data_IF_319962700924
#
_entry.id   IF_319962700924
#
_cell.length_a   1.000
_cell.length_b   1.000
_cell.length_c   1.000
_cell.angle_alpha   90.00
_cell.angle_beta   90.00
_cell.angle_gamma   90.00
#
_symmetry.space_group_name_H-M   'P 1'
#
loop_
_entity.id
_entity.type
_entity.pdbx_description
1 polymer ?
#
# COMPACT_ATOMS: atom_id res chain seq x y z
N UNK A 1 -6.95 2.81 -12.24
CA UNK A 1 -6.34 2.98 -10.96
C UNK A 1 -5.32 3.68 -10.69
N UNK A 2 -5.10 4.20 -10.09
CA UNK A 2 -3.29 4.79 -9.39
C UNK A 2 -3.24 4.50 -7.93
N UNK A 3 -1.92 4.98 -8.27
CA UNK A 3 -1.01 4.64 -6.71
C UNK A 3 -0.94 5.48 -5.76
N UNK A 4 -1.12 5.52 -4.57
CA UNK A 4 -0.77 6.01 -3.64
C UNK A 4 0.76 6.69 -3.67
N UNK A 5 1.04 7.79 -3.08
CA UNK A 5 2.20 8.26 -3.11
C UNK A 5 2.75 9.18 -4.74
N UNK A 6 2.03 9.20 -5.46
CA UNK A 6 1.91 9.44 -7.04
C UNK A 6 1.22 10.80 -6.96
N UNK A 7 1.74 11.78 -7.85
CA UNK A 7 1.07 12.84 -8.76
C UNK A 7 0.26 12.67 -9.85
N UNK A 8 -0.77 12.56 -10.21
CA UNK A 8 -1.53 12.05 -11.05
C UNK A 8 -2.13 13.63 -11.63
N UNK A 9 -2.13 13.99 -12.74
CA UNK A 9 -2.81 14.89 -13.80
C UNK A 9 -3.97 15.05 -14.25
N UNK A 10 -5.05 15.43 -13.87
CA UNK A 10 -6.71 14.80 -14.33
C UNK A 10 -6.79 17.00 -15.42
N UNK A 11 -7.52 16.53 -16.24
CA UNK A 11 -7.49 17.38 -17.62
C UNK A 11 -9.43 17.69 -17.57
N UNK A 12 -10.21 18.97 -17.65
CA UNK A 12 -10.95 19.08 -17.84
C UNK A 12 -11.33 19.50 -19.73
N UNK A 13 -11.90 18.21 -20.34
CA UNK A 13 -12.33 19.21 -21.61
C UNK A 13 -13.61 18.98 -21.89
N UNK A 14 -14.63 20.17 -22.44
CA UNK A 14 -16.09 19.69 -22.85
C UNK A 14 -15.84 19.18 -24.42
N UNK A 15 -16.86 18.57 -24.69
CA UNK A 15 -17.50 18.32 -26.27
C UNK A 15 -18.91 19.06 -25.95
N UNK A 16 -19.17 19.47 -28.14
CA UNK A 16 -20.11 19.65 -28.32
C UNK A 16 -20.77 18.43 -28.52
N UNK A 17 -22.21 18.47 -28.99
CA UNK A 17 -23.20 17.67 -29.64
C UNK A 17 -22.60 16.61 -30.92
N UNK A 18 -21.37 17.40 -31.83
CA UNK A 18 -20.84 17.02 -33.33
C UNK A 18 -19.66 16.21 -32.35
N UNK A 19 -18.89 16.05 -31.35
CA UNK A 19 -17.49 15.66 -31.01
C UNK A 19 -16.64 16.50 -30.76
N UNK A 20 -16.62 17.96 -30.79
CA UNK A 20 -15.70 19.09 -30.86
C UNK A 20 -15.54 19.07 -29.48
N UNK A 21 -13.89 19.22 -29.49
CA UNK A 21 -13.45 19.37 -27.70
C UNK A 21 -12.70 20.17 -27.78
N UNK A 22 -12.91 21.06 -26.38
CA UNK A 22 -12.19 21.97 -25.61
C UNK A 22 -11.95 21.75 -24.72
N UNK A 23 -10.56 22.32 -24.13
CA UNK A 23 -10.09 22.59 -22.79
C UNK A 23 -11.13 23.81 -22.08
N UNK A 24 -11.53 23.97 -21.06
CA UNK A 24 -12.40 24.68 -19.91
C UNK A 24 -12.07 24.60 -18.66
N UNK A 25 -12.02 25.71 -17.87
CA UNK A 25 -11.43 25.64 -16.66
C UNK A 25 -12.84 25.05 -15.72
N UNK A 26 -12.45 24.47 -15.09
CA UNK A 26 -13.39 24.20 -13.94
C UNK A 26 -13.22 24.35 -12.48
N UNK A 27 -14.31 23.97 -11.43
CA UNK A 27 -13.65 24.30 -10.52
C UNK A 27 -13.77 22.26 -9.95
N UNK A 28 -12.66 21.98 -9.10
CA UNK A 28 -12.01 20.40 -9.12
C UNK A 28 -12.27 20.30 -7.29
N UNK A 29 -13.08 19.40 -7.05
CA UNK A 29 -13.40 18.55 -5.74
C UNK A 29 -12.75 17.32 -5.71
N UNK A 30 -12.60 16.98 -4.73
CA UNK A 30 -12.68 15.53 -4.51
C UNK A 30 -13.11 15.14 -2.82
N UNK A 31 -13.92 14.05 -2.63
CA UNK A 31 -14.26 13.36 -1.68
C UNK A 31 -13.68 12.09 -1.43
N UNK A 32 -13.28 11.66 -0.21
CA UNK A 32 -13.09 10.20 0.03
C UNK A 32 -14.15 9.74 0.81
N UNK A 33 -14.61 8.28 0.92
CA UNK A 33 -15.29 7.99 1.32
C UNK A 33 -15.56 7.83 2.84
N UNK A 34 -14.59 7.82 3.46
CA UNK A 34 -14.21 8.15 5.36
C UNK A 34 -14.36 9.70 5.20
N UNK A 35 -14.79 10.67 4.17
CA UNK A 35 -14.33 11.87 4.94
C UNK A 35 -15.95 12.18 5.44
N UNK A 36 -16.44 11.35 6.28
CA UNK A 36 -18.55 11.93 6.27
C UNK A 36 -18.90 12.92 5.86
N UNK A 37 -18.88 12.70 4.40
CA UNK A 37 -19.60 13.89 3.32
C UNK A 37 -18.88 15.33 2.94
N UNK A 38 -17.54 14.98 3.35
CA UNK A 38 -16.78 16.46 3.41
C UNK A 38 -15.61 16.20 1.90
N UNK A 39 -16.15 16.83 0.95
CA UNK A 39 -15.36 17.20 -0.26
C UNK A 39 -14.30 18.31 -0.06
N UNK A 40 -12.94 18.11 -0.36
CA UNK A 40 -11.98 19.34 -0.78
C UNK A 40 -11.78 19.49 -1.85
N UNK A 41 -12.08 21.01 -1.77
CA UNK A 41 -11.85 21.90 -2.98
C UNK A 41 -10.01 21.68 -3.55
N UNK A 42 -9.81 20.98 -4.38
CA UNK A 42 -8.60 20.69 -5.00
C UNK A 42 -7.83 22.04 -5.88
N UNK A 43 -8.52 22.61 -6.85
CA UNK A 43 -8.40 23.81 -7.59
C UNK A 43 -9.58 24.51 -7.87
N UNK A 44 -9.43 25.95 -8.45
CA UNK A 44 -10.56 26.92 -8.65
C UNK A 44 -10.28 27.14 -9.68
N UNK A 45 -11.15 26.96 -11.39
CA UNK A 45 -11.43 27.46 -12.41
C UNK A 45 -9.70 27.31 -12.69
N UNK A 46 -9.47 25.71 -12.74
CA UNK A 46 -8.81 25.61 -13.97
C UNK A 46 -8.70 23.97 -15.03
N UNK A 47 -8.34 24.20 -15.80
CA UNK A 47 -8.47 23.37 -16.83
C UNK A 47 -7.50 21.86 -16.59
N UNK A 48 -7.02 22.02 -15.70
CA UNK A 48 -6.41 21.04 -14.92
C UNK A 48 -6.08 21.04 -13.22
N UNK A 49 -5.46 19.83 -12.98
CA UNK A 49 -5.72 19.59 -11.21
C UNK A 49 -4.88 18.52 -11.31
N UNK A 50 -3.64 18.80 -10.00
CA UNK A 50 -3.18 17.65 -9.61
C UNK A 50 -3.29 16.69 -8.46
N UNK A 51 -3.18 15.54 -8.13
CA UNK A 51 -4.28 14.96 -7.24
C UNK A 51 -2.85 14.08 -6.77
N UNK A 52 -2.52 14.05 -5.90
CA UNK A 52 -1.45 12.92 -4.44
C UNK A 52 -2.02 12.36 -3.58
N UNK A 53 -2.97 11.25 -3.80
CA UNK A 53 -3.08 10.67 -2.94
C UNK A 53 -2.67 10.05 -2.09
N UNK A 54 -2.86 9.57 -0.76
CA UNK A 54 -1.65 9.54 0.08
C UNK A 54 -2.45 8.07 1.03
N UNK A 55 -3.95 7.70 1.21
CA UNK A 55 -4.69 6.48 1.48
C UNK A 55 -5.06 6.01 0.39
N UNK A 56 -4.31 4.48 0.47
CA UNK A 56 -4.99 3.83 -0.43
C UNK A 56 -6.41 2.98 -0.09
N UNK A 57 -7.43 2.46 -0.76
CA UNK A 57 -8.53 2.30 -0.20
C UNK A 57 -9.22 1.44 -1.24
N UNK A 58 -10.18 0.73 -0.62
CA UNK A 58 -11.41 -0.41 -1.81
C UNK A 58 -12.48 0.46 -1.61
N UNK A 59 -12.40 1.83 -1.34
CA UNK A 59 -13.61 2.60 -1.82
C UNK A 59 -13.00 3.68 -2.68
N UNK A 60 -13.44 3.91 -4.01
CA UNK A 60 -12.91 5.09 -4.99
C UNK A 60 -13.29 6.45 -4.12
N UNK A 61 -11.95 7.23 -4.23
CA UNK A 61 -12.32 8.68 -4.42
C UNK A 61 -13.09 8.66 -5.17
N UNK A 62 -14.08 10.01 -5.07
CA UNK A 62 -14.96 10.74 -5.89
C UNK A 62 -14.40 12.02 -6.53
N UNK A 63 -14.11 11.94 -7.33
CA UNK A 63 -13.47 13.01 -7.92
C UNK A 63 -14.63 13.90 -8.58
N UNK A 64 -14.83 15.47 -8.51
CA UNK A 64 -15.73 16.07 -9.74
C UNK A 64 -15.00 17.09 -10.27
N UNK A 65 -15.86 17.90 -11.18
CA UNK A 65 -15.09 19.00 -11.91
C UNK A 65 -16.96 19.56 -12.25
N UNK A 66 -16.61 20.80 -11.99
CA UNK A 66 -17.88 21.73 -12.03
C UNK A 66 -17.35 22.74 -12.80
N UNK A 67 -18.49 23.07 -13.98
CA UNK A 67 -18.60 24.48 -14.39
C UNK A 67 -19.90 24.95 -15.07
N UNK A 68 -19.62 26.30 -14.48
CA UNK A 68 -20.96 27.17 -15.16
C UNK A 68 -20.72 27.96 -15.95
N UNK A 69 -21.99 27.82 -17.29
CA UNK A 69 -22.05 28.83 -18.52
C UNK A 69 -23.77 29.23 -18.34
N UNK A 70 -23.73 30.31 -18.38
CA UNK A 70 -24.86 31.07 -18.90
C UNK A 70 -25.62 30.68 -17.62
N UNK A 71 -25.66 30.79 -16.60
CA UNK A 71 -26.21 30.35 -15.04
C UNK A 71 -26.81 28.62 -14.88
N UNK A 72 -26.35 27.94 -16.05
CA UNK A 72 -26.31 26.43 -15.89
C UNK A 72 -25.27 26.02 -15.54
N UNK A 73 -25.08 25.04 -14.43
CA UNK A 73 -24.22 24.00 -13.47
C UNK A 73 -24.07 22.88 -14.69
N UNK A 74 -22.94 22.54 -14.85
CA UNK A 74 -22.64 21.63 -15.79
C UNK A 74 -21.42 20.64 -14.80
N UNK A 75 -21.99 19.34 -14.11
CA UNK A 75 -20.87 18.76 -13.71
C UNK A 75 -20.74 17.05 -13.84
N UNK A 76 -19.34 16.69 -14.10
CA UNK A 76 -19.00 15.21 -14.38
C UNK A 76 -18.32 14.63 -12.81
N UNK A 77 -18.39 13.53 -12.55
CA UNK A 77 -17.74 12.84 -11.49
C UNK A 77 -17.10 11.52 -11.74
N UNK A 78 -15.63 11.40 -11.64
CA UNK A 78 -14.89 10.13 -11.80
C UNK A 78 -14.43 9.67 -10.22
N UNK A 79 -15.03 7.90 -10.58
CA UNK A 79 -14.31 7.29 -9.70
C UNK A 79 -12.95 7.33 -9.72
N UNK A 80 -12.40 6.96 -8.56
CA UNK A 80 -10.68 7.03 -9.03
C UNK A 80 -10.29 5.84 -7.63
N UNK A 81 -10.06 4.74 -8.00
CA UNK A 81 -9.36 3.64 -7.21
C UNK A 81 -7.85 3.86 -7.15
N UNK A 82 -7.94 4.08 -5.45
CA UNK A 82 -6.07 4.62 -5.15
C UNK A 82 -5.68 2.95 -4.79
N UNK A 83 -4.66 2.19 -5.17
CA UNK A 83 -4.02 1.26 -4.95
C UNK A 83 -2.77 1.59 -3.80
N UNK A 84 -2.45 0.99 -3.16
CA UNK A 84 -0.67 1.23 -2.12
C UNK A 84 0.11 1.37 -3.18
N UNK A 85 1.03 1.91 -2.73
CA UNK A 85 1.93 2.47 -3.24
C UNK A 85 3.22 1.17 -3.10
N UNK A 86 4.35 1.72 -3.92
CA UNK A 86 5.42 0.61 -3.49
C UNK A 86 5.77 0.43 -1.70
N UNK A 87 6.61 -0.63 -1.65
CA UNK A 87 6.46 -0.72 -0.15
C UNK A 87 8.11 0.17 -0.16
N UNK A 88 7.94 0.98 0.79
CA UNK A 88 9.12 1.75 1.86
C UNK A 88 9.65 1.49 2.85
N UNK A 89 8.22 0.92 3.77
CA UNK A 89 8.76 0.11 5.37
C UNK A 89 8.76 -1.33 5.24
N UNK A 90 9.57 -1.74 6.10
CA UNK A 90 9.45 -3.27 6.53
C UNK A 90 10.05 -3.25 7.95
N UNK A 91 8.93 -4.00 8.76
CA UNK A 91 9.62 -4.23 9.75
C UNK A 91 9.01 -5.62 9.93
N UNK A 92 10.12 -6.70 10.45
CA UNK A 92 9.85 -7.74 11.51
C UNK A 92 10.36 -7.70 12.63
N UNK A 93 8.81 -8.16 13.37
CA UNK A 93 9.08 -8.26 14.63
C UNK A 93 9.06 -10.05 14.96
N UNK A 94 9.91 -9.98 15.91
CA UNK A 94 10.23 -11.61 17.17
C UNK A 94 9.62 -11.65 18.13
N UNK A 95 9.36 -12.66 18.67
CA UNK A 95 9.13 -12.75 19.84
C UNK A 95 9.24 -14.54 20.18
N UNK A 96 10.52 -14.60 21.19
CA UNK A 96 10.61 -15.99 22.05
C UNK A 96 9.64 -16.52 22.63
N UNK A 97 9.42 -17.55 22.82
CA UNK A 97 9.03 -18.16 23.88
C UNK A 97 8.71 -18.05 25.42
N UNK A 98 10.30 -17.39 25.19
CA UNK A 98 9.95 -16.79 27.12
C UNK A 98 10.20 -15.30 27.06
N UNK A 99 9.33 -14.34 26.14
CA UNK A 99 9.14 -13.04 25.77
C UNK A 99 10.21 -12.59 25.85
N UNK A 100 11.34 -12.94 25.48
CA UNK A 100 12.61 -11.82 24.52
C UNK A 100 11.84 -11.34 23.23
N UNK A 101 12.27 -10.24 23.31
CA UNK A 101 12.22 -9.35 22.00
C UNK A 101 13.36 -9.13 21.39
N UNK A 102 13.73 -9.05 20.00
CA UNK A 102 15.09 -8.97 19.49
C UNK A 102 15.47 -9.58 17.91
N UNK A 103 17.09 -9.23 17.57
CA UNK A 103 17.18 -10.17 16.43
C UNK A 103 17.60 -10.84 16.57
N UNK A 104 18.59 -11.49 17.68
CA UNK A 104 19.22 -12.39 18.07
C UNK A 104 18.83 -13.12 19.54
N UNK A 105 18.89 -14.64 19.76
CA UNK A 105 17.79 -15.46 20.53
C UNK A 105 18.74 -16.37 20.48
N UNK A 106 19.34 -16.54 22.00
CA UNK A 106 19.76 -18.15 22.39
C UNK A 106 18.35 -18.63 23.36
N UNK A 107 17.94 -19.64 22.42
CA UNK A 107 17.09 -20.46 23.09
C UNK A 107 17.50 -21.76 23.29
N UNK A 108 16.47 -22.70 24.04
CA UNK A 108 17.08 -24.13 24.61
C UNK A 108 16.08 -24.89 23.02
N UNK A 109 16.75 -26.02 22.67
CA UNK A 109 15.74 -26.92 21.65
C UNK A 109 14.52 -26.94 22.65
N UNK A 110 13.74 -27.38 21.72
CA UNK A 110 12.11 -27.25 22.59
C UNK A 110 11.15 -25.65 23.08
N UNK A 111 12.04 -24.89 22.42
CA UNK A 111 11.33 -23.68 22.60
C UNK A 111 11.46 -22.79 21.07
N UNK A 112 10.27 -21.91 20.93
CA UNK A 112 9.91 -21.00 19.91
C UNK A 112 10.60 -19.90 19.54
N UNK A 113 10.24 -19.47 18.64
CA UNK A 113 10.62 -18.34 18.19
C UNK A 113 9.13 -17.85 17.27
N UNK A 114 8.31 -16.69 17.57
CA UNK A 114 7.30 -16.16 16.78
C UNK A 114 7.49 -14.89 15.48
N UNK A 115 7.78 -15.23 14.50
CA UNK A 115 7.76 -14.59 13.40
C UNK A 115 6.94 -13.72 13.12
N UNK A 116 6.64 -12.39 12.58
CA UNK A 116 5.59 -11.65 12.08
C UNK A 116 6.32 -10.54 11.57
N UNK A 117 5.57 -9.65 10.43
CA UNK A 117 6.04 -8.94 8.83
C UNK A 117 5.24 -8.01 9.21
N UNK A 118 5.09 -6.74 9.16
CA UNK A 118 4.71 -5.77 8.82
C UNK A 118 5.14 -4.94 7.67
N UNK A 119 4.63 -4.63 6.40
CA UNK A 119 4.92 -3.74 5.49
C UNK A 119 4.17 -2.53 5.06
N UNK A 120 4.72 -1.66 4.75
CA UNK A 120 3.61 -0.56 4.54
C UNK A 120 4.61 0.34 3.23
N UNK A 121 3.72 1.30 2.43
CA UNK A 121 4.34 2.29 1.74
C UNK A 121 4.87 3.21 2.51
N UNK A 122 5.42 4.49 1.42
CA UNK A 122 5.68 5.94 2.23
C UNK A 122 4.36 6.37 2.84
N UNK A 123 3.41 5.99 3.02
CA UNK A 123 2.57 6.64 3.77
C UNK A 123 1.66 6.14 4.59
N UNK A 124 2.47 4.78 5.07
CA UNK A 124 1.86 3.85 5.95
C UNK A 124 0.94 3.35 5.90
N UNK A 125 0.65 3.03 4.56
CA UNK A 125 -0.97 2.06 3.65
C UNK A 125 -0.39 0.36 4.31
N UNK A 126 -1.05 -0.04 4.64
CA UNK A 126 -0.41 -1.69 5.17
C UNK A 126 -0.39 -2.07 3.63
N UNK A 127 0.52 -3.20 3.49
CA UNK A 127 0.75 -3.74 2.14
C UNK A 127 0.62 -5.90 2.26
N UNK A 128 0.27 -6.34 1.31
CA UNK A 128 0.32 -7.77 1.49
C UNK A 128 1.34 -8.28 1.67
N UNK A 129 1.61 -8.74 2.44
CA UNK A 129 2.99 -10.22 2.65
C UNK A 129 3.00 -11.25 2.54
N UNK A 130 2.18 -11.08 1.44
CA UNK A 130 1.80 -13.07 0.61
C UNK A 130 3.33 -12.28 -0.55
N UNK A 131 3.40 -11.48 -0.67
CA UNK A 131 4.51 -10.91 -1.77
C UNK A 131 6.38 -11.34 -1.26
N UNK A 132 6.13 -11.66 0.60
CA UNK A 132 7.33 -12.39 0.83
C UNK A 132 8.01 -13.41 0.34
N UNK A 133 8.96 -14.08 0.22
CA UNK A 133 10.02 -15.35 0.66
C UNK A 133 10.76 -15.26 1.53
N UNK A 134 10.54 -16.19 2.35
CA UNK A 134 11.22 -16.40 3.61
C UNK A 134 12.09 -17.61 3.72
N UNK A 135 12.80 -17.69 3.64
CA UNK A 135 14.60 -18.52 3.70
C UNK A 135 14.59 -18.53 5.23
N UNK A 136 14.93 -20.03 5.71
CA UNK A 136 15.59 -20.58 6.66
C UNK A 136 16.77 -21.22 6.36
N UNK A 137 17.64 -20.29 7.38
CA UNK A 137 19.40 -21.19 7.17
C UNK A 137 20.07 -21.65 8.36
N UNK A 138 20.55 -22.48 8.17
CA UNK A 138 21.31 -23.62 8.73
C UNK A 138 22.77 -22.86 8.83
N UNK A 139 23.36 -22.27 9.59
CA UNK A 139 24.63 -21.69 9.60
C UNK A 139 26.01 -22.72 10.08
N UNK A 140 25.42 -23.68 10.62
CA UNK A 140 26.43 -24.77 11.16
C UNK A 140 26.94 -25.82 9.58
N UNK A 141 25.77 -25.50 8.80
CA UNK A 141 25.96 -26.38 7.40
C UNK A 141 25.64 -25.73 6.17
N UNK A 142 25.35 -24.90 6.70
CA UNK A 142 25.25 -23.75 4.81
C UNK A 142 23.80 -24.35 4.31
N UNK A 143 23.26 -25.18 4.70
CA UNK A 143 21.70 -25.36 4.19
C UNK A 143 20.40 -24.64 4.18
N UNK A 144 20.04 -23.96 3.16
CA UNK A 144 19.01 -23.25 3.12
C UNK A 144 17.77 -23.58 2.27
N UNK A 145 16.90 -23.40 3.28
CA UNK A 145 15.21 -24.02 2.81
C UNK A 145 14.40 -22.96 3.00
N UNK A 146 13.30 -22.99 1.94
CA UNK A 146 12.45 -22.38 1.02
C UNK A 146 11.08 -22.52 2.36
N UNK A 147 10.94 -21.81 3.41
CA UNK A 147 9.90 -21.83 4.19
C UNK A 147 8.68 -20.93 4.25
N UNK A 148 8.65 -20.27 3.09
CA UNK A 148 7.30 -19.38 2.71
C UNK A 148 6.10 -20.00 2.64
N UNK A 149 5.85 -21.02 2.31
CA UNK A 149 4.49 -21.99 2.18
C UNK A 149 4.13 -22.07 3.79
N UNK A 150 5.12 -22.17 5.17
CA UNK A 150 4.77 -22.37 6.19
C UNK A 150 4.45 -21.11 6.73
N UNK A 151 4.40 -20.24 6.41
CA UNK A 151 3.98 -18.70 6.85
C UNK A 151 2.35 -18.69 6.32
N UNK A 152 1.49 -18.49 7.47
CA UNK A 152 -0.09 -18.35 7.39
C UNK A 152 -0.10 -16.78 8.11
N UNK A 153 -0.76 -16.05 7.35
CA UNK A 153 -1.25 -15.06 7.67
C UNK A 153 -0.39 -13.82 8.58
N UNK A 154 0.93 -13.35 7.75
CA UNK A 154 1.37 -12.43 8.16
C UNK A 154 2.60 -13.04 9.26
N UNK A 155 2.81 -14.46 9.71
CA UNK A 155 3.81 -14.95 11.13
C UNK A 155 3.98 -16.19 10.60
N UNK A 156 4.58 -16.59 11.28
CA UNK A 156 5.18 -18.10 11.70
C UNK A 156 5.88 -18.45 12.86
N UNK A 157 5.80 -19.61 13.37
CA UNK A 157 5.98 -20.05 14.31
C UNK A 157 7.37 -21.13 14.51
N UNK A 158 8.54 -21.07 14.20
CA UNK A 158 9.59 -21.80 14.42
C UNK A 158 9.91 -22.46 15.39
N UNK A 159 10.16 -23.70 15.51
CA UNK A 159 10.25 -24.62 17.33
C UNK A 159 12.04 -25.13 16.76
N UNK A 160 12.74 -24.79 18.11
CA UNK A 160 13.71 -25.17 17.34
C UNK A 160 14.03 -26.74 18.00
N UNK A 161 14.26 -28.07 16.73
CA UNK A 161 14.18 -29.31 17.61
C UNK A 161 15.87 -30.00 17.82
N UNK A 162 16.92 -29.27 17.30
CA UNK A 162 18.46 -29.21 16.92
C UNK A 162 18.66 -28.10 17.81
N UNK A 163 20.31 -28.35 18.19
CA UNK A 163 21.09 -27.40 19.00
C UNK A 163 22.00 -26.72 17.67
N UNK A 164 21.75 -25.62 17.45
CA UNK A 164 22.34 -25.20 16.29
C UNK A 164 22.27 -23.49 15.78
N UNK A 165 23.50 -23.24 15.24
CA UNK A 165 23.19 -21.91 14.73
C UNK A 165 22.41 -21.98 13.44
N UNK A 166 21.16 -20.93 13.74
CA UNK A 166 20.26 -20.21 12.81
C UNK A 166 19.99 -19.06 12.00
N UNK A 167 19.58 -18.84 11.29
CA UNK A 167 19.17 -17.57 10.76
C UNK A 167 18.27 -17.76 9.80
N UNK A 168 16.57 -16.57 10.51
CA UNK A 168 15.87 -16.61 9.47
C UNK A 168 15.63 -15.31 8.43
N UNK A 169 15.88 -15.33 7.16
CA UNK A 169 15.33 -14.25 6.41
C UNK A 169 14.36 -13.96 5.75
N UNK A 170 14.02 -12.31 5.60
CA UNK A 170 12.68 -12.46 4.91
C UNK A 170 12.68 -11.35 3.85
N UNK A 171 12.31 -11.29 2.43
CA UNK A 171 12.64 -10.24 1.50
C UNK A 171 11.34 -10.39 0.56
N UNK A 172 11.60 -9.35 -0.10
CA UNK A 172 10.68 -9.04 -1.23
C UNK A 172 10.86 -9.51 -2.52
N UNK A 173 10.86 -10.08 -3.25
CA UNK A 173 11.39 -10.04 -4.78
C UNK A 173 10.47 -8.96 -5.47
N UNK A 174 11.13 -7.81 -5.37
CA UNK A 174 10.82 -7.01 -6.55
C UNK A 174 10.66 -7.65 -7.93
N UNK A 175 9.48 -7.43 -8.53
CA UNK A 175 9.48 -7.49 -9.85
C UNK A 175 9.90 -6.40 -10.59
N UNK A 176 10.72 -6.02 -11.83
CA UNK A 176 11.19 -4.96 -12.60
C UNK A 176 10.14 -5.54 -13.15
#
# INVERSE_FOLDING_TARGET
>A
SITADETHVVKAKASDGKGNRWTIDVNWTIAHPDWQDQSVLLYMLSDETEFMPVLASTTAYVMRAEYTFDGQLFSEVVNVEVSEGIIQVFTMNTIASNGDTGSVYNISADHSIDFSVALSDGDLNPLDSSALTWLFEDLDTGDVTDVTTEFVSDGYQWEATTVGNYRMLAFVLNAE
#
